data_IF_228506003960
#
_entry.id   IF_228506003960
#
_cell.length_a   1.000
_cell.length_b   1.000
_cell.length_c   1.000
_cell.angle_alpha   90.00
_cell.angle_beta   90.00
_cell.angle_gamma   90.00
#
_symmetry.space_group_name_H-M   'P 1'
#
loop_
_entity.id
_entity.type
_entity.pdbx_description
1 polymer ?
#
# COMPACT_ATOMS: atom_id res chain seq x y z
N UNK A 1 -14.68 13.66 12.11
CA UNK A 1 -14.90 12.76 11.01
C UNK A 1 -13.45 13.37 10.14
N UNK A 2 -12.19 14.43 10.18
CA UNK A 2 -11.44 14.85 9.71
C UNK A 2 -10.54 14.17 10.38
N UNK A 3 -10.33 12.87 11.20
CA UNK A 3 -9.15 12.36 12.18
C UNK A 3 -8.67 11.13 11.47
N UNK A 4 -9.06 10.82 10.39
CA UNK A 4 -9.22 9.97 9.75
C UNK A 4 -7.83 9.95 8.17
N UNK A 5 -7.58 11.47 8.18
CA UNK A 5 -7.12 11.29 6.85
C UNK A 5 -5.34 12.07 7.47
N UNK A 6 -4.76 11.90 6.57
CA UNK A 6 -3.07 12.38 7.18
C UNK A 6 -3.28 13.90 6.76
N UNK A 7 -2.95 14.79 7.35
CA UNK A 7 -3.09 16.05 7.48
C UNK A 7 -2.12 16.98 6.74
N UNK A 8 -0.61 16.19 6.76
CA UNK A 8 0.79 16.31 6.80
C UNK A 8 1.13 15.06 5.80
N UNK A 9 2.18 15.82 4.92
CA UNK A 9 3.25 14.87 4.33
C UNK A 9 4.25 13.70 4.95
N UNK A 10 4.35 14.12 6.28
CA UNK A 10 4.91 13.19 7.03
C UNK A 10 3.58 12.14 7.55
N UNK A 11 2.22 12.47 8.14
CA UNK A 11 1.12 11.39 7.92
C UNK A 11 0.95 10.74 6.81
N UNK A 12 1.05 11.16 5.84
CA UNK A 12 0.80 10.35 4.40
C UNK A 12 2.08 9.26 3.92
N UNK A 13 3.40 9.83 4.39
CA UNK A 13 4.39 8.75 4.61
C UNK A 13 4.22 7.75 5.48
N UNK A 14 4.23 8.02 6.62
CA UNK A 14 3.57 6.91 7.75
C UNK A 14 2.53 5.76 7.28
N UNK A 15 1.17 6.84 6.78
CA UNK A 15 0.36 5.95 6.58
C UNK A 15 0.27 4.88 5.60
N UNK A 16 1.53 5.43 4.25
CA UNK A 16 1.53 4.19 3.21
C UNK A 16 2.50 3.87 3.47
N UNK A 17 3.63 3.74 4.14
CA UNK A 17 4.21 2.62 5.23
C UNK A 17 3.92 1.66 6.11
N UNK A 18 2.29 2.14 6.76
CA UNK A 18 2.26 1.09 7.59
C UNK A 18 1.43 0.29 6.73
N UNK A 19 0.55 0.99 5.49
CA UNK A 19 -0.39 0.02 4.47
C UNK A 19 0.91 -1.12 3.77
N UNK A 20 1.81 -0.27 2.98
CA UNK A 20 2.71 -1.30 2.62
C UNK A 20 3.45 -2.22 3.30
N UNK A 21 3.92 -1.74 4.23
CA UNK A 21 4.32 -3.18 5.14
C UNK A 21 3.52 -3.70 5.81
N UNK A 22 2.08 -3.99 6.61
CA UNK A 22 1.23 -4.73 6.19
C UNK A 22 0.88 -5.72 5.05
N UNK A 23 0.67 -4.96 3.50
CA UNK A 23 0.59 -5.89 2.58
C UNK A 23 1.09 -6.70 2.18
N UNK A 24 2.64 -6.33 2.41
CA UNK A 24 4.40 -6.96 2.26
C UNK A 24 4.36 -8.26 2.90
N UNK A 25 3.98 -8.03 3.98
CA UNK A 25 4.27 -9.22 5.03
C UNK A 25 2.82 -10.42 4.75
N UNK A 26 1.68 -9.68 4.53
CA UNK A 26 0.97 -10.69 4.01
C UNK A 26 1.10 -11.21 2.90
N UNK A 27 1.58 -10.25 2.25
CA UNK A 27 1.76 -11.27 0.70
C UNK A 27 3.19 -12.09 0.93
N UNK A 28 4.21 -11.94 1.18
CA UNK A 28 4.86 -12.62 1.63
C UNK A 28 4.95 -14.08 2.13
N UNK A 29 3.62 -13.81 3.09
CA UNK A 29 3.50 -14.99 3.75
C UNK A 29 2.59 -15.83 2.98
N UNK A 30 1.62 -15.15 1.86
CA UNK A 30 0.85 -15.91 1.67
C UNK A 30 1.74 -16.45 0.16
N UNK A 31 2.32 -15.87 -0.55
CA UNK A 31 3.22 -16.50 -1.32
C UNK A 31 4.06 -17.44 -1.19
N UNK A 32 4.33 -17.73 0.00
CA UNK A 32 5.02 -18.91 0.78
C UNK A 32 4.32 -20.16 0.48
N UNK A 33 2.84 -19.86 1.61
CA UNK A 33 2.15 -20.51 1.46
C UNK A 33 1.37 -21.71 0.27
N UNK A 34 1.57 -20.45 -0.94
CA UNK A 34 0.65 -21.26 -2.41
C UNK A 34 2.13 -22.16 -3.19
N UNK A 35 3.46 -21.38 -2.83
CA UNK A 35 4.27 -21.53 -4.04
C UNK A 35 5.04 -22.72 -3.38
N UNK A 36 5.08 -22.93 -1.76
CA UNK A 36 5.88 -24.22 -1.38
C UNK A 36 5.26 -25.31 -0.69
N UNK A 37 3.82 -24.98 -0.02
CA UNK A 37 3.23 -25.73 1.09
C UNK A 37 3.32 -25.60 2.02
N UNK A 38 4.64 -25.10 2.58
CA UNK A 38 5.52 -25.02 3.58
C UNK A 38 6.76 -23.47 3.91
N UNK A 39 6.98 -23.71 4.50
CA UNK A 39 7.95 -22.13 5.06
C UNK A 39 9.42 -22.43 4.38
N UNK A 40 9.58 -21.86 3.88
CA UNK A 40 11.83 -22.48 3.13
C UNK A 40 11.64 -21.04 3.52
N UNK A 41 13.23 -21.24 4.71
CA UNK A 41 13.59 -20.26 5.13
C UNK A 41 14.63 -19.54 4.31
N UNK A 42 14.92 -20.41 2.81
CA UNK A 42 15.95 -19.87 2.12
C UNK A 42 14.95 -18.39 1.18
N UNK A 43 13.65 -18.38 1.11
CA UNK A 43 12.88 -17.81 0.48
C UNK A 43 12.60 -16.75 1.28
N UNK A 44 12.31 -17.30 2.55
CA UNK A 44 12.06 -15.57 3.56
C UNK A 44 13.44 -14.93 3.69
N UNK A 45 14.74 -15.89 3.73
CA UNK A 45 15.42 -14.42 3.63
C UNK A 45 16.51 -13.82 2.54
N UNK A 46 15.56 -14.68 1.54
CA UNK A 46 15.94 -13.84 0.01
C UNK A 46 14.90 -12.66 -0.05
N UNK A 47 13.54 -13.06 0.44
CA UNK A 47 12.12 -11.70 0.21
C UNK A 47 12.78 -10.94 1.07
N UNK A 48 13.30 -11.20 2.75
CA UNK A 48 13.30 -10.20 3.60
C UNK A 48 14.71 -9.21 2.77
N UNK A 49 15.61 -9.98 2.03
CA UNK A 49 16.92 -9.08 1.96
C UNK A 49 16.50 -8.08 0.83
N UNK A 50 15.42 -8.30 0.14
CA UNK A 50 15.00 -7.61 -1.22
C UNK A 50 14.28 -6.71 -0.77
N UNK A 51 13.07 -7.23 0.50
CA UNK A 51 12.39 -6.06 1.13
C UNK A 51 12.67 -4.64 1.19
N UNK A 52 13.47 -4.07 1.91
CA UNK A 52 13.87 -2.97 1.81
C UNK A 52 14.27 -2.48 0.79
N UNK A 53 14.79 -3.10 -0.12
CA UNK A 53 14.98 -2.37 -1.56
C UNK A 53 13.49 -2.26 -2.53
N UNK A 54 12.90 -3.01 -2.66
CA UNK A 54 11.52 -3.05 -3.13
C UNK A 54 10.37 -1.69 -2.28
N UNK A 55 10.59 -2.06 -1.05
CA UNK A 55 9.74 -1.20 -0.12
C UNK A 55 10.07 0.40 -0.25
N UNK A 56 11.47 1.06 -0.19
CA UNK A 56 11.85 1.94 -0.96
C UNK A 56 11.40 2.40 -2.34
N UNK A 57 11.58 1.46 -3.07
CA UNK A 57 11.06 1.78 -4.82
C UNK A 57 9.69 2.03 -4.56
N UNK A 58 8.93 1.19 -3.90
CA UNK A 58 7.46 1.11 -4.01
C UNK A 58 6.65 2.56 -3.25
N UNK A 59 7.67 2.97 -2.37
CA UNK A 59 7.22 4.18 -1.19
C UNK A 59 7.42 4.86 -2.47
N UNK A 60 8.15 5.41 -3.32
CA UNK A 60 8.67 6.33 -4.16
C UNK A 60 7.70 6.41 -5.14
N UNK A 61 7.15 5.39 -5.92
CA UNK A 61 6.46 4.93 -7.02
C UNK A 61 5.41 5.59 -6.60
N UNK A 62 4.60 5.10 -5.59
CA UNK A 62 3.76 5.35 -4.90
C UNK A 62 3.23 6.81 -5.00
N UNK A 63 4.57 7.77 -3.97
CA UNK A 63 4.11 8.66 -3.91
C UNK A 63 4.38 9.72 -5.16
N UNK A 64 5.22 9.20 -6.45
CA UNK A 64 5.60 10.04 -7.35
C UNK A 64 4.54 9.52 -8.62
N UNK A 65 4.41 8.82 -8.77
CA UNK A 65 3.65 8.21 -9.62
C UNK A 65 2.22 7.69 -9.98
N UNK A 66 1.87 6.53 -8.67
CA UNK A 66 0.57 6.19 -8.69
C UNK A 66 -0.46 7.29 -7.63
N UNK A 67 0.23 8.05 -6.80
CA UNK A 67 -0.63 8.78 -5.91
C UNK A 67 -1.20 9.78 -7.00
N UNK A 68 -0.30 10.36 -7.92
CA UNK A 68 -0.61 11.78 -8.71
C UNK A 68 -1.79 11.39 -9.84
N UNK A 69 -1.79 10.09 -10.28
CA UNK A 69 -2.16 9.27 -11.51
C UNK A 69 -3.64 8.59 -10.69
N UNK A 70 -3.55 8.28 -9.40
CA UNK A 70 -4.97 8.01 -8.77
C UNK A 70 -5.54 9.26 -8.22
N UNK A 71 -5.23 10.32 -8.02
CA UNK A 71 -5.67 11.48 -7.80
C UNK A 71 -6.51 12.29 -8.83
N UNK A 72 -5.58 12.09 -10.35
CA UNK A 72 -6.31 12.33 -11.08
C UNK A 72 -7.57 11.25 -11.75
N UNK A 73 -7.46 10.20 -11.69
CA UNK A 73 -8.45 9.45 -12.30
C UNK A 73 -9.72 9.28 -11.17
N UNK A 74 -9.34 10.03 -9.90
CA UNK A 74 -11.06 9.93 -9.08
C UNK A 74 -11.26 11.00 -9.34
N UNK A 75 -10.34 12.19 -9.42
CA UNK A 75 -11.26 13.85 -10.15
C UNK A 75 -12.02 13.56 -11.21
N UNK A 76 -11.67 12.57 -11.88
CA UNK A 76 -12.31 12.33 -13.16
C UNK A 76 -13.49 11.50 -13.31
N UNK A 77 -13.64 10.50 -12.45
CA UNK A 77 -14.54 9.40 -12.31
C UNK A 77 -15.21 10.07 -11.29
N UNK A 78 -15.38 10.69 -10.06
CA UNK A 78 -16.14 10.77 -8.64
C UNK A 78 -16.22 12.61 -8.71
N UNK A 79 -17.61 12.62 -8.49
CA UNK A 79 -17.52 13.79 -8.16
C UNK A 79 -17.75 14.56 -6.85
N UNK A 80 -17.50 16.00 -6.44
CA UNK A 80 -17.65 16.53 -5.36
C UNK A 80 -18.85 15.92 -4.38
N UNK A 81 -19.76 15.74 -4.95
CA UNK A 81 -20.51 15.26 -3.83
C UNK A 81 -20.74 14.13 -3.52
N UNK A 82 -20.01 13.07 -4.15
CA UNK A 82 -19.44 12.02 -3.64
C UNK A 82 -19.27 11.64 -2.18
N UNK A 83 -19.78 10.72 -1.22
CA UNK A 83 -19.17 10.02 0.06
C UNK A 83 -17.69 10.36 -0.09
N UNK A 84 -16.77 11.11 1.18
CA UNK A 84 -15.67 11.30 1.08
C UNK A 84 -15.18 9.72 1.34
N UNK A 85 -16.08 8.76 1.72
CA UNK A 85 -15.67 6.86 1.71
C UNK A 85 -15.09 6.40 0.35
N UNK A 86 -16.06 6.98 -0.35
CA UNK A 86 -16.63 6.61 -2.02
C UNK A 86 -15.16 6.97 -2.85
N UNK A 87 -14.64 8.20 -2.29
CA UNK A 87 -13.76 9.10 -3.02
C UNK A 87 -12.13 8.49 -2.41
N UNK A 88 -11.93 8.09 -0.93
CA UNK A 88 -10.91 7.00 -0.98
C UNK A 88 -10.92 5.46 -1.16
N UNK A 89 -12.57 4.90 -1.43
CA UNK A 89 -11.89 3.85 -1.65
C UNK A 89 -11.73 3.69 -3.42
N UNK A 90 -11.90 4.59 -4.11
CA UNK A 90 -11.90 4.67 -5.30
C UNK A 90 -10.01 5.30 -5.67
N UNK A 91 -9.58 6.00 -5.10
CA UNK A 91 -8.33 6.47 -4.85
C UNK A 91 -7.33 4.94 -4.58
N UNK A 92 -7.99 4.45 -3.57
CA UNK A 92 -7.13 3.16 -2.79
C UNK A 92 -7.37 1.59 -4.01
N UNK A 93 -8.64 1.60 -4.86
CA UNK A 93 -8.47 1.00 -6.02
C UNK A 93 -7.90 1.43 -7.24
N UNK A 94 -7.70 2.43 -7.29
CA UNK A 94 -6.77 3.18 -8.85
C UNK A 94 -5.05 2.44 -8.24
N UNK A 95 -5.07 3.04 -6.80
CA UNK A 95 -3.63 3.17 -6.38
C UNK A 95 -3.64 1.72 -6.63
N UNK A 96 -3.94 0.33 -5.85
CA UNK A 96 -3.58 -0.76 -5.85
C UNK A 96 -3.77 -1.26 -7.16
N UNK A 97 -4.63 -1.06 -8.01
CA UNK A 97 -4.41 -1.52 -9.67
C UNK A 97 -3.52 -1.02 -10.05
N UNK A 98 -2.85 0.32 -10.10
CA UNK A 98 -1.80 1.32 -11.00
C UNK A 98 -0.48 0.39 -10.22
N UNK A 99 -0.45 0.38 -8.91
CA UNK A 99 1.26 -0.10 -8.13
C UNK A 99 0.58 -1.85 -8.25
N UNK A 100 0.10 -2.69 -8.72
CA UNK A 100 -0.11 -4.23 -9.26
C UNK A 100 0.20 -4.29 -10.45
N UNK A 101 0.09 -3.68 -11.32
CA UNK A 101 0.88 -3.38 -12.63
C UNK A 101 1.57 -3.22 -12.69
N UNK A 102 2.65 -1.91 -11.68
CA UNK A 102 3.86 -1.54 -12.12
C UNK A 102 5.06 -2.83 -11.39
N UNK A 103 4.60 -3.03 -10.61
CA UNK A 103 5.34 -3.97 -9.65
C UNK A 103 5.40 -5.27 -10.37
N UNK A 104 4.37 -5.58 -10.85
CA UNK A 104 4.50 -6.97 -11.44
C UNK A 104 5.24 -7.13 -12.75
N UNK A 105 5.27 -5.72 -13.50
CA UNK A 105 5.76 -5.57 -14.86
C UNK A 105 7.63 -5.48 -14.49
N UNK A 106 7.73 -4.73 -13.17
CA UNK A 106 9.20 -4.15 -12.90
C UNK A 106 9.57 -5.64 -12.10
N UNK A 107 8.83 -6.46 -11.09
CA UNK A 107 9.38 -7.65 -10.98
C UNK A 107 9.32 -8.51 -12.06
N UNK A 108 8.97 -9.02 -12.85
CA UNK A 108 8.96 -9.79 -13.77
C UNK A 108 10.42 -9.26 -14.67
N UNK A 109 10.52 -8.05 -15.10
CA UNK A 109 11.88 -7.67 -15.80
C UNK A 109 12.94 -8.09 -14.75
N UNK A 110 12.89 -7.54 -13.51
CA UNK A 110 14.09 -8.10 -12.61
C UNK A 110 14.31 -9.67 -12.37
N UNK A 111 13.41 -10.23 -12.13
CA UNK A 111 13.34 -11.43 -12.30
C UNK A 111 13.95 -12.47 -13.26
N UNK A 112 13.68 -12.25 -14.64
CA UNK A 112 13.60 -13.05 -15.49
C UNK A 112 14.47 -12.10 -17.08
N UNK A 113 14.71 -10.98 -16.61
CA UNK A 113 14.87 -10.05 -17.65
C UNK A 113 13.96 -9.58 -18.47
N UNK A 114 14.43 -8.89 -19.39
CA UNK A 114 13.48 -8.62 -20.99
C UNK A 114 13.19 -9.53 -21.59
N UNK A 115 12.56 -11.01 -20.96
CA UNK A 115 12.02 -11.98 -21.79
C UNK A 115 10.54 -11.90 -21.84
N UNK A 116 10.26 -12.79 -23.12
CA UNK A 116 9.02 -12.57 -23.55
C UNK A 116 8.11 -13.78 -22.51
N UNK A 117 8.78 -14.41 -21.98
CA UNK A 117 7.97 -15.34 -20.90
C UNK A 117 6.79 -14.14 -19.92
N UNK A 118 7.68 -13.11 -19.46
CA UNK A 118 6.88 -12.00 -18.46
C UNK A 118 6.07 -11.65 -18.90
N UNK A 119 5.93 -11.36 -20.21
CA UNK A 119 4.31 -11.05 -21.14
C UNK A 119 4.06 -11.89 -20.80
N UNK A 120 3.77 -13.29 -21.14
CA UNK A 120 2.90 -13.92 -20.77
C UNK A 120 2.68 -14.60 -19.77
N UNK A 121 3.52 -15.00 -18.93
CA UNK A 121 2.80 -15.23 -17.37
C UNK A 121 1.99 -13.74 -16.67
N UNK A 122 2.23 -12.74 -17.30
CA UNK A 122 1.33 -11.54 -16.41
C UNK A 122 0.30 -11.24 -16.57
N UNK A 123 -0.55 -11.95 -17.69
CA UNK A 123 -1.79 -11.99 -17.06
C UNK A 123 -2.72 -13.30 -16.65
N UNK A 124 -1.95 -14.62 -15.94
CA UNK A 124 -2.12 -15.17 -15.66
C UNK A 124 -2.11 -14.83 -14.27
N UNK A 125 -0.23 -14.42 -13.32
CA UNK A 125 -0.05 -14.56 -12.07
C UNK A 125 -0.34 -13.23 -11.92
N UNK A 126 -1.01 -11.91 -12.83
CA UNK A 126 -1.16 -10.89 -12.18
C UNK A 126 -2.79 -10.63 -11.82
N UNK A 127 -3.68 -10.97 -12.42
CA UNK A 127 -5.11 -11.02 -11.48
C UNK A 127 -5.54 -11.76 -10.48
N UNK A 128 -4.59 -13.27 -10.28
CA UNK A 128 -4.76 -13.47 -8.70
C UNK A 128 -4.26 -12.65 -7.64
N UNK A 129 -2.75 -12.38 -8.23
CA UNK A 129 -1.81 -10.96 -6.80
C UNK A 129 -2.97 -10.08 -6.81
N UNK A 130 -3.19 -9.59 -7.63
CA UNK A 130 -4.19 -8.34 -7.90
C UNK A 130 -5.33 -8.30 -6.95
N UNK A 131 -6.11 -9.58 -7.49
CA UNK A 131 -7.05 -9.61 -6.79
C UNK A 131 -7.02 -9.53 -5.14
N UNK A 132 -6.32 -11.20 -4.23
CA UNK A 132 -6.09 -10.89 -3.52
C UNK A 132 -5.35 -9.76 -2.69
N UNK A 133 -4.26 -8.95 -3.02
CA UNK A 133 -4.49 -7.76 -2.80
C UNK A 133 -5.33 -6.73 -2.22
N UNK A 134 -6.17 -6.58 -3.13
CA UNK A 134 -7.19 -5.90 -3.57
C UNK A 134 -8.09 -6.26 -1.91
N UNK A 135 -8.80 -7.37 -1.90
CA UNK A 135 -9.13 -7.70 -0.91
C UNK A 135 -8.70 -7.30 0.46
N UNK A 136 -7.53 -8.03 0.07
CA UNK A 136 -6.74 -8.01 1.87
C UNK A 136 -6.49 -6.56 2.35
N UNK A 137 -6.63 -5.86 1.06
CA UNK A 137 -6.69 -4.12 1.14
C UNK A 137 -7.55 -3.11 1.74
N UNK A 138 -8.91 -3.83 1.06
CA UNK A 138 -10.24 -3.25 1.62
C UNK A 138 -10.64 -4.01 2.57
N UNK A 139 -10.43 -5.01 3.17
CA UNK A 139 -11.06 -5.66 4.09
C UNK A 139 -10.20 -5.72 5.56
N UNK A 140 -9.05 -5.79 5.82
CA UNK A 140 -7.63 -5.50 6.61
C UNK A 140 -6.86 -4.40 6.80
N UNK A 141 -6.50 -3.94 5.51
CA UNK A 141 -5.33 -2.95 5.74
C UNK A 141 -5.64 -1.58 5.70
N UNK A 142 -6.45 -1.43 5.23
CA UNK A 142 -7.09 0.40 5.22
C UNK A 142 -8.12 0.59 6.15
N UNK A 143 -8.74 -0.31 7.42
CA UNK A 143 -9.70 -0.25 8.57
C UNK A 143 -8.07 0.03 9.51
N UNK A 144 -7.32 -0.84 9.71
CA UNK A 144 -5.98 -1.09 10.19
C UNK A 144 -5.43 0.65 9.88
N UNK A 145 -5.05 0.93 8.95
CA UNK A 145 -4.06 2.26 8.66
C UNK A 145 -5.32 3.44 9.37
N UNK A 146 -6.50 3.30 8.66
CA UNK A 146 -7.27 4.36 9.38
C UNK A 146 -7.42 4.61 11.17
N UNK A 147 -7.50 3.14 11.71
CA UNK A 147 -7.23 3.04 13.09
C UNK A 147 -5.76 3.46 13.92
N UNK A 148 -4.86 2.95 13.14
CA UNK A 148 -3.24 3.90 13.31
C UNK A 148 -3.71 5.41 13.24
N UNK A 149 -3.79 5.90 12.00
CA UNK A 149 -4.19 7.16 11.83
C UNK A 149 -4.86 8.49 13.22
N UNK A 150 -6.31 7.77 13.58
CA UNK A 150 -7.15 7.81 14.74
C UNK A 150 -6.05 7.90 16.00
N UNK A 151 -5.51 7.11 15.93
CA UNK A 151 -4.46 6.75 17.76
C UNK A 151 -3.24 7.66 17.52
N UNK A 152 -2.71 7.88 16.17
CA UNK A 152 -1.95 8.97 16.28
C UNK A 152 -2.36 10.38 16.43
N UNK A 153 -3.13 10.79 15.91
CA UNK A 153 -3.91 12.22 15.99
C UNK A 153 -4.32 12.45 17.59
N UNK A 154 -4.96 11.10 18.15
CA UNK A 154 -5.18 11.41 19.50
C UNK A 154 -3.99 11.59 20.76
N UNK A 155 -2.87 10.76 20.23
CA UNK A 155 -1.46 11.09 21.11
C UNK A 155 -0.89 12.38 20.52
N UNK A 156 -1.28 13.29 19.33
CA UNK A 156 -0.57 14.48 19.24
C UNK A 156 -1.12 15.60 20.02
N UNK A 157 -3.31 15.28 20.32
CA UNK A 157 -3.54 16.17 20.59
C UNK A 157 -3.09 16.13 22.15
N UNK A 158 -3.47 15.00 22.80
CA UNK A 158 -2.58 15.15 23.76
C UNK A 158 -1.37 15.23 24.24
N UNK A 159 -0.39 15.56 23.86
CA UNK A 159 1.23 16.17 23.59
C UNK A 159 0.90 17.74 23.67
N UNK A 160 -0.12 18.39 22.45
CA UNK A 160 -0.03 19.84 22.74
C UNK A 160 -0.51 20.04 23.89
N UNK A 161 -1.90 19.85 24.54
CA UNK A 161 -2.46 20.01 25.67
C UNK A 161 -1.81 19.83 27.02
N UNK A 162 -0.59 18.75 27.15
CA UNK A 162 0.24 18.28 28.09
C UNK A 162 1.73 19.56 28.14
N UNK A 163 2.10 20.30 26.63
CA UNK A 163 2.61 21.30 26.65
C UNK A 163 2.26 22.68 26.99
N UNK A 164 0.77 22.64 26.77
CA UNK A 164 0.48 24.00 26.82
C UNK A 164 0.56 24.25 28.46
N UNK A 165 0.13 22.84 28.92
CA UNK A 165 -0.04 22.83 30.70
C UNK A 165 0.91 22.93 31.26
N UNK A 166 2.26 22.94 30.83
CA UNK A 166 3.68 23.18 31.55
C UNK A 166 4.31 24.17 31.02
N UNK A 167 3.77 25.05 30.29
CA UNK A 167 4.30 26.76 30.05
C UNK A 167 3.30 27.66 31.10
N UNK A 168 2.29 27.15 31.62
CA UNK A 168 1.54 27.88 32.71
C UNK A 168 1.90 27.89 33.90
#
# INVERSE_FOLDING_TARGET
MEKCMPRNEKEGLIYGSVICGLTCIFMATMNICINMGGVSEAAIVTALKAFPLVFIIAMLLEKFIVGKIADKLVNVFSLPTDSLNAHILFRTFFTVIGMSIIMTTVGGILATGFSLEVIKEFPISWPRNFCVVIFLELLIVQPIARNVMIRMHESQEKYQITNETNLD
#
